data_IF_902496918957
#
_entry.id   IF_902496918957
#
_cell.length_a   1.000
_cell.length_b   1.000
_cell.length_c   1.000
_cell.angle_alpha   90.00
_cell.angle_beta   90.00
_cell.angle_gamma   90.00
#
_symmetry.space_group_name_H-M   'P 1'
#
loop_
_entity.id
_entity.type
_entity.pdbx_description
1 polymer ?
#
# COMPACT_ATOMS: atom_id res chain seq x y z
N UNK A 1 4.92 17.59 -18.80
CA UNK A 1 6.11 17.99 -17.91
C UNK A 1 6.15 19.15 -16.76
N UNK A 2 5.84 20.40 -17.42
CA UNK A 2 6.12 21.02 -16.50
C UNK A 2 5.11 21.70 -15.67
N UNK A 3 3.26 20.78 -15.33
CA UNK A 3 2.72 21.07 -15.06
C UNK A 3 2.69 20.16 -13.59
N UNK A 4 3.70 19.24 -13.40
CA UNK A 4 3.63 18.37 -12.22
C UNK A 4 4.92 18.69 -11.56
N UNK A 5 5.77 19.53 -11.29
CA UNK A 5 6.14 20.03 -10.42
C UNK A 5 5.67 20.83 -9.60
N UNK A 6 4.66 21.86 -10.13
CA UNK A 6 3.87 22.28 -8.64
C UNK A 6 3.00 21.71 -8.26
N UNK A 7 2.61 20.67 -8.24
CA UNK A 7 1.58 20.17 -7.32
C UNK A 7 2.75 19.30 -5.98
N UNK A 8 3.69 18.78 -6.14
CA UNK A 8 4.78 18.16 -5.47
C UNK A 8 5.21 18.80 -4.30
N UNK A 9 5.84 20.65 -5.15
CA UNK A 9 5.95 21.71 -4.00
C UNK A 9 4.90 22.12 -2.96
N UNK A 10 4.02 22.04 -3.51
CA UNK A 10 2.44 22.38 -2.83
C UNK A 10 2.44 21.65 -1.66
N UNK A 11 2.63 20.52 -1.75
CA UNK A 11 2.15 19.08 -1.13
C UNK A 11 3.35 19.09 0.09
N UNK A 12 4.58 19.58 -0.21
CA UNK A 12 5.50 19.98 1.03
C UNK A 12 5.32 20.91 2.17
N UNK A 13 4.51 21.75 1.15
CA UNK A 13 4.33 22.98 2.34
C UNK A 13 2.67 23.01 3.59
N UNK A 14 2.15 22.01 2.90
CA UNK A 14 0.72 21.50 3.77
C UNK A 14 1.20 20.96 5.46
N UNK A 15 2.45 19.84 4.79
CA UNK A 15 2.84 18.89 5.60
C UNK A 15 3.75 19.66 7.13
N UNK A 16 4.02 20.95 7.44
CA UNK A 16 4.70 21.75 8.02
C UNK A 16 3.73 22.69 9.11
N UNK A 17 2.26 22.54 8.86
CA UNK A 17 1.69 23.36 9.69
C UNK A 17 1.40 22.84 11.06
N UNK A 18 1.63 22.87 12.19
CA UNK A 18 0.78 22.74 13.40
C UNK A 18 -0.63 23.40 13.26
N UNK A 19 -1.61 22.39 13.48
CA UNK A 19 -3.06 22.35 13.27
C UNK A 19 -2.85 22.83 15.48
N UNK A 20 -3.07 24.55 15.69
CA UNK A 20 -2.79 24.86 17.08
C UNK A 20 -4.66 24.95 17.06
N UNK A 21 -5.22 24.00 17.70
CA UNK A 21 -6.44 24.38 18.47
C UNK A 21 -6.79 25.64 19.61
N UNK A 22 -7.90 26.14 19.33
CA UNK A 22 -8.09 27.46 20.25
C UNK A 22 -8.90 26.96 21.00
N UNK A 23 -8.16 26.65 22.21
CA UNK A 23 -8.53 26.70 23.46
C UNK A 23 -8.97 27.78 23.60
N UNK A 24 -10.02 27.87 24.12
CA UNK A 24 -10.53 29.44 24.53
C UNK A 24 -11.03 29.55 25.99
N UNK A 25 -10.08 30.20 26.84
CA UNK A 25 -10.50 30.20 28.23
C UNK A 25 -9.56 31.73 28.87
N UNK A 26 -10.82 32.24 29.10
CA UNK A 26 -10.83 33.97 29.55
C UNK A 26 -9.82 34.11 30.86
N UNK A 27 -8.91 34.56 31.09
CA UNK A 27 -8.67 35.44 32.53
C UNK A 27 -7.84 36.42 32.51
N UNK A 28 -8.34 37.97 32.87
CA UNK A 28 -8.33 38.87 32.90
C UNK A 28 -6.44 39.31 33.92
N UNK A 29 -5.82 40.12 33.95
CA UNK A 29 -5.32 40.70 34.36
C UNK A 29 -3.65 41.26 34.47
N UNK A 30 -3.53 42.92 34.89
CA UNK A 30 -2.72 43.85 34.36
C UNK A 30 -1.28 43.85 34.38
N UNK A 31 -0.46 44.80 33.89
CA UNK A 31 0.90 44.34 33.60
C UNK A 31 2.08 45.40 34.56
N UNK A 32 3.16 44.54 34.49
CA UNK A 32 4.20 44.84 35.20
C UNK A 32 5.66 44.29 34.65
N UNK A 33 6.54 44.53 34.11
CA UNK A 33 7.77 45.77 33.81
C UNK A 33 8.68 45.38 34.81
N UNK A 34 10.05 45.67 34.21
CA UNK A 34 11.06 45.74 34.67
C UNK A 34 12.15 44.21 34.44
N UNK A 35 12.95 44.41 33.75
CA UNK A 35 14.45 43.36 33.87
C UNK A 35 14.81 44.06 34.68
N UNK A 36 16.15 43.80 35.69
CA UNK A 36 17.69 43.37 35.37
C UNK A 36 18.09 42.37 36.19
N UNK A 37 19.40 41.81 35.46
CA UNK A 37 20.31 41.21 36.08
C UNK A 37 20.64 40.25 37.05
N UNK A 38 21.62 39.28 36.06
CA UNK A 38 22.03 38.17 36.30
C UNK A 38 22.99 37.44 37.40
N UNK A 39 23.31 36.59 37.88
CA UNK A 39 24.49 36.55 38.81
C UNK A 39 25.20 35.06 38.29
N UNK A 40 26.37 34.81 38.38
CA UNK A 40 27.03 33.16 38.13
C UNK A 40 27.02 32.86 39.59
N UNK A 41 26.69 31.30 39.57
CA UNK A 41 27.75 30.71 40.16
C UNK A 41 27.76 30.51 42.12
N UNK A 42 26.84 29.27 42.30
CA UNK A 42 27.25 28.43 43.64
C UNK A 42 26.98 27.16 43.63
N UNK A 43 28.03 26.50 43.77
CA UNK A 43 27.98 25.23 43.64
C UNK A 43 28.19 25.01 44.60
N UNK A 44 27.71 23.54 45.93
CA UNK A 44 26.72 23.69 47.06
C UNK A 44 27.62 23.16 48.21
N UNK A 45 27.02 23.48 48.90
CA UNK A 45 27.33 23.16 50.76
C UNK A 45 26.53 21.78 51.26
N UNK A 46 27.78 21.00 51.58
CA UNK A 46 27.29 20.23 52.71
C UNK A 46 26.89 19.11 52.59
N UNK A 47 27.46 17.73 52.25
CA UNK A 47 27.72 16.48 53.35
C UNK A 47 28.91 15.74 53.31
N UNK A 48 28.34 15.83 54.59
CA UNK A 48 29.51 14.87 55.79
C UNK A 48 30.32 13.65 55.13
N UNK A 49 31.32 13.16 55.53
CA UNK A 49 32.12 11.96 54.96
C UNK A 49 32.66 11.48 56.25
N UNK A 50 32.77 10.28 56.65
CA UNK A 50 33.22 9.61 57.54
C UNK A 50 34.59 9.24 58.22
N UNK A 51 35.34 9.83 59.15
CA UNK A 51 36.36 9.62 59.76
C UNK A 51 37.65 8.48 59.74
N UNK A 52 38.71 8.41 59.17
CA UNK A 52 40.10 8.44 59.58
C UNK A 52 40.89 8.01 58.13
N UNK A 53 41.58 9.19 58.16
CA UNK A 53 43.79 8.91 57.88
C UNK A 53 44.16 9.99 57.80
N UNK A 54 45.45 9.73 59.02
CA UNK A 54 46.47 10.54 58.94
C UNK A 54 46.65 11.67 58.69
N UNK A 55 46.52 12.91 59.58
CA UNK A 55 47.67 14.02 59.16
C UNK A 55 48.91 14.46 58.78
N UNK A 56 49.59 14.80 57.84
CA UNK A 56 51.10 15.66 57.65
C UNK A 56 50.95 17.23 57.72
N UNK A 57 52.07 17.27 58.64
CA UNK A 57 52.30 18.74 59.00
C UNK A 57 51.93 20.13 58.16
N UNK A 58 51.45 21.09 57.35
CA UNK A 58 51.91 22.67 57.27
C UNK A 58 53.21 23.35 56.84
N UNK A 59 52.60 24.06 55.66
CA UNK A 59 53.14 25.16 56.05
C UNK A 59 52.74 26.28 54.60
N UNK A 60 52.09 27.52 54.69
CA UNK A 60 52.46 28.53 54.08
C UNK A 60 51.35 28.54 53.00
N UNK A 61 50.61 30.34 53.72
CA UNK A 61 49.48 31.00 52.80
C UNK A 61 50.56 32.23 52.31
N UNK A 62 50.34 31.97 51.10
CA UNK A 62 50.90 33.58 50.35
C UNK A 62 49.64 33.68 49.61
N UNK A 63 48.91 35.09 50.14
CA UNK A 63 48.36 36.21 49.17
C UNK A 63 47.87 35.83 47.62
N UNK A 64 46.25 36.40 47.86
CA UNK A 64 45.57 36.61 46.59
C UNK A 64 46.86 37.05 45.11
N UNK A 65 46.77 36.10 44.62
CA UNK A 65 47.16 36.45 42.87
C UNK A 65 46.58 37.46 42.38
N UNK A 66 46.53 38.54 41.58
CA UNK A 66 46.94 39.41 41.07
C UNK A 66 45.40 39.28 40.00
N UNK A 67 44.49 39.70 39.85
CA UNK A 67 43.22 40.21 38.79
C UNK A 67 44.43 40.00 37.33
N UNK A 68 45.00 39.29 36.63
CA UNK A 68 45.50 39.61 35.53
C UNK A 68 44.12 39.74 34.32
N UNK A 69 43.88 40.82 33.69
CA UNK A 69 43.47 41.56 32.22
C UNK A 69 43.03 40.15 31.47
N UNK A 70 41.80 39.25 31.35
CA UNK A 70 41.34 38.48 31.39
C UNK A 70 41.39 39.12 29.23
N UNK A 71 42.33 37.96 28.51
CA UNK A 71 41.87 38.12 27.36
C UNK A 71 40.88 37.72 26.58
N UNK A 72 40.07 39.03 26.38
CA UNK A 72 38.85 38.84 25.76
C UNK A 72 39.42 38.86 24.01
N UNK A 73 39.30 37.73 23.81
CA UNK A 73 39.53 37.25 22.19
C UNK A 73 38.21 37.97 21.80
N UNK A 74 38.89 38.97 21.13
CA UNK A 74 37.17 39.57 20.29
C UNK A 74 37.40 38.66 18.54
N UNK A 75 36.46 37.43 18.66
CA UNK A 75 36.21 37.02 17.21
C UNK A 75 36.39 38.47 16.21
N UNK A 76 36.73 38.77 15.30
CA UNK A 76 36.08 39.35 14.15
C UNK A 76 35.44 39.14 13.46
N UNK A 77 34.16 39.49 13.94
CA UNK A 77 33.21 38.54 12.81
C UNK A 77 33.15 39.74 10.94
N UNK A 78 33.11 39.06 9.98
CA UNK A 78 33.82 39.65 8.77
C UNK A 78 32.61 41.07 8.87
N UNK A 79 33.51 42.00 8.07
CA UNK A 79 33.16 42.99 8.15
C UNK A 79 31.96 43.52 6.60
N UNK A 80 31.35 42.83 6.61
CA UNK A 80 30.19 42.98 5.36
C UNK A 80 29.08 41.65 5.25
N UNK A 81 27.97 41.97 6.26
CA UNK A 81 26.59 41.75 5.72
C UNK A 81 25.89 42.62 5.87
N UNK A 82 25.75 42.88 4.77
CA UNK A 82 24.78 44.61 4.23
C UNK A 82 23.68 44.71 5.32
N UNK A 83 23.82 45.87 5.81
CA UNK A 83 23.03 47.10 6.08
C UNK A 83 21.50 46.53 6.21
N UNK A 84 20.72 45.78 6.28
CA UNK A 84 19.22 45.08 6.75
C UNK A 84 18.97 43.34 7.23
N UNK A 85 19.67 43.10 7.27
CA UNK A 85 19.45 41.90 7.65
C UNK A 85 20.48 40.88 8.95
N UNK A 86 20.08 41.33 9.92
CA UNK A 86 20.29 40.09 11.32
C UNK A 86 19.43 39.21 11.07
N UNK A 87 20.52 38.05 10.83
CA UNK A 87 20.59 36.82 10.98
C UNK A 87 19.57 36.62 12.08
N UNK A 88 18.29 36.36 11.94
CA UNK A 88 16.96 36.03 12.63
C UNK A 88 17.49 34.50 13.87
N UNK A 89 17.32 34.02 14.56
CA UNK A 89 17.82 33.01 14.93
C UNK A 89 17.20 31.72 15.07
N UNK A 90 15.96 32.08 13.96
CA UNK A 90 15.32 30.95 13.06
C UNK A 90 16.19 31.11 12.01
N UNK A 91 16.59 31.83 10.99
CA UNK A 91 17.49 32.02 10.18
C UNK A 91 19.01 31.17 10.72
N UNK A 92 19.40 31.48 11.82
CA UNK A 92 20.71 30.82 12.47
C UNK A 92 20.34 28.99 11.91
N UNK A 93 19.10 28.77 12.80
CA UNK A 93 18.99 27.70 13.37
C UNK A 93 19.06 26.75 12.06
N UNK A 94 17.99 27.31 10.93
CA UNK A 94 17.83 27.00 9.25
C UNK A 94 19.24 26.79 8.74
N UNK A 95 20.23 27.70 8.45
CA UNK A 95 20.84 27.71 8.43
C UNK A 95 22.43 26.65 8.93
N UNK A 96 21.98 26.28 10.22
CA UNK A 96 23.02 25.32 10.62
C UNK A 96 21.92 24.01 10.79
N UNK A 97 21.20 23.60 10.45
CA UNK A 97 20.06 22.53 10.32
C UNK A 97 20.16 22.35 8.98
N UNK A 98 20.54 23.14 7.42
CA UNK A 98 21.09 22.69 6.48
C UNK A 98 22.51 22.40 6.03
N UNK A 99 23.35 22.82 7.18
CA UNK A 99 24.71 22.34 6.68
C UNK A 99 25.61 21.04 6.95
N UNK A 100 24.25 20.49 7.50
CA UNK A 100 24.77 18.77 7.78
C UNK A 100 22.96 17.80 7.41
N UNK A 101 22.08 18.99 6.36
CA UNK A 101 21.22 17.90 5.60
C UNK A 101 21.73 17.18 4.24
N UNK A 102 20.86 16.17 4.39
CA UNK A 102 21.07 15.65 2.97
C UNK A 102 19.88 15.22 2.52
N UNK A 103 19.67 15.13 0.57
CA UNK A 103 18.24 14.85 0.20
C UNK A 103 18.98 13.68 -1.04
N UNK A 104 18.09 12.77 -0.77
CA UNK A 104 18.40 11.45 -1.65
C UNK A 104 16.96 11.23 -2.31
N UNK A 105 17.30 10.86 -3.76
CA UNK A 105 16.34 10.28 -4.67
C UNK A 105 16.36 9.45 -5.10
N UNK A 106 15.30 8.69 -5.44
CA UNK A 106 15.56 7.14 -5.80
C UNK A 106 14.58 6.63 -6.58
N UNK A 107 14.41 5.91 -7.71
CA UNK A 107 14.06 5.52 -8.56
C UNK A 107 13.68 3.97 -8.44
N UNK A 108 12.52 3.41 -8.11
CA UNK A 108 12.00 2.37 -7.42
C UNK A 108 11.77 1.12 -8.85
N UNK A 109 12.49 0.12 -8.74
CA UNK A 109 12.23 -1.22 -9.85
C UNK A 109 11.63 -2.22 -8.92
N UNK A 110 9.83 -1.67 -8.36
CA UNK A 110 9.73 -2.84 -7.67
C UNK A 110 8.75 -3.85 -8.09
N UNK A 111 8.13 -5.31 -7.32
CA UNK A 111 7.16 -5.61 -7.99
C UNK A 111 6.06 -5.97 -6.43
N UNK A 112 4.78 -5.65 -7.08
CA UNK A 112 4.07 -6.51 -5.84
C UNK A 112 3.43 -7.58 -5.96
N UNK A 113 3.54 -8.30 -5.22
CA UNK A 113 2.55 -10.04 -5.09
C UNK A 113 1.36 -9.93 -5.81
N UNK A 114 1.48 -10.68 -6.53
CA UNK A 114 -0.27 -11.13 -7.04
C UNK A 114 -1.13 -11.79 -6.46
N UNK A 115 -2.06 -11.49 -6.58
CA UNK A 115 -2.82 -11.86 -6.14
C UNK A 115 -3.62 -13.18 -5.59
N UNK A 116 -2.66 -13.85 -6.26
CA UNK A 116 -2.86 -15.30 -6.24
C UNK A 116 -3.55 -16.14 -7.06
N UNK A 117 -3.90 -17.47 -6.72
CA UNK A 117 -5.20 -18.60 -8.02
C UNK A 117 -6.46 -18.64 -7.47
N UNK A 118 -6.60 -17.14 -6.85
CA UNK A 118 -8.54 -16.97 -6.32
C UNK A 118 -9.40 -17.18 -7.17
N UNK A 119 -10.07 -18.47 -7.48
CA UNK A 119 -11.27 -18.32 -7.90
C UNK A 119 -12.59 -17.41 -7.72
N UNK A 120 -12.89 -16.35 -8.72
CA UNK A 120 -13.96 -15.36 -8.43
C UNK A 120 -15.62 -16.22 -8.66
N UNK A 121 -15.83 -16.92 -7.36
CA UNK A 121 -16.97 -17.89 -7.41
C UNK A 121 -17.23 -18.16 -5.65
N UNK A 122 -17.88 -18.45 -5.48
CA UNK A 122 -18.48 -19.47 -4.25
C UNK A 122 -17.74 -20.58 -4.51
N UNK A 123 -17.85 -21.71 -3.20
CA UNK A 123 -17.38 -23.00 -3.49
C UNK A 123 -18.18 -23.93 -3.61
N UNK A 124 -18.05 -24.73 -4.75
CA UNK A 124 -18.82 -25.69 -5.58
C UNK A 124 -18.33 -27.55 -5.25
N UNK A 125 -18.88 -27.79 -5.28
CA UNK A 125 -19.47 -29.18 -4.91
C UNK A 125 -19.46 -30.38 -6.40
N UNK A 126 -19.78 -29.74 -7.53
CA UNK A 126 -19.92 -29.76 -8.64
C UNK A 126 -19.13 -30.51 -10.00
N UNK A 127 -17.94 -29.85 -9.59
CA UNK A 127 -16.88 -29.60 -10.15
C UNK A 127 -15.22 -29.85 -8.76
N UNK A 128 -14.60 -31.07 -9.90
CA UNK A 128 -13.12 -30.68 -8.61
C UNK A 128 -12.78 -29.52 -8.80
N UNK A 129 -12.26 -28.86 -9.90
CA UNK A 129 -11.53 -27.84 -10.20
C UNK A 129 -12.19 -26.66 -11.13
N UNK A 130 -13.12 -25.69 -10.81
CA UNK A 130 -13.61 -24.96 -11.85
C UNK A 130 -12.66 -23.72 -12.25
N UNK A 131 -11.38 -23.85 -12.24
CA UNK A 131 -10.48 -23.07 -13.47
C UNK A 131 -10.29 -23.52 -14.46
N UNK A 132 -10.51 -25.20 -14.26
CA UNK A 132 -10.43 -25.96 -15.63
C UNK A 132 -11.63 -26.00 -16.52
N UNK A 133 -11.76 -26.35 -17.65
CA UNK A 133 -12.91 -26.32 -18.54
C UNK A 133 -13.53 -27.67 -17.75
N UNK A 134 -15.33 -27.23 -17.66
CA UNK A 134 -16.45 -28.17 -17.35
C UNK A 134 -17.45 -27.49 -18.27
N UNK A 135 -18.65 -28.70 -17.71
CA UNK A 135 -19.97 -28.84 -18.73
C UNK A 135 -21.35 -27.83 -17.90
N UNK A 136 -21.54 -27.58 -18.04
CA UNK A 136 -22.73 -26.91 -17.37
C UNK A 136 -24.25 -27.29 -17.97
N UNK A 137 -24.96 -26.62 -18.03
CA UNK A 137 -26.35 -26.47 -18.61
C UNK A 137 -27.08 -24.99 -18.91
N UNK A 138 -26.84 -24.45 -20.05
CA UNK A 138 -27.32 -23.15 -20.29
C UNK A 138 -29.06 -23.10 -19.47
N UNK A 139 -29.24 -22.52 -18.68
CA UNK A 139 -30.38 -22.40 -18.10
C UNK A 139 -31.99 -21.99 -19.03
N UNK A 140 -31.21 -21.30 -20.19
CA UNK A 140 -32.50 -20.30 -20.77
C UNK A 140 -32.71 -21.82 -22.30
N UNK A 141 -31.42 -22.59 -22.82
CA UNK A 141 -31.78 -23.16 -23.94
C UNK A 141 -31.91 -24.80 -23.48
N UNK A 142 -31.69 -24.66 -22.64
CA UNK A 142 -31.36 -26.07 -22.33
C UNK A 142 -30.23 -27.02 -22.74
N UNK A 143 -29.17 -26.29 -23.66
CA UNK A 143 -27.62 -26.54 -23.99
C UNK A 143 -27.02 -26.92 -23.47
N UNK A 144 -26.06 -27.63 -23.49
CA UNK A 144 -24.71 -28.05 -22.96
C UNK A 144 -23.64 -27.00 -23.41
N UNK A 145 -23.02 -26.52 -22.13
CA UNK A 145 -22.16 -25.42 -22.51
C UNK A 145 -20.83 -26.10 -21.84
N UNK A 146 -19.51 -25.51 -22.53
CA UNK A 146 -18.42 -25.82 -21.82
C UNK A 146 -17.71 -24.56 -21.16
N UNK A 147 -17.81 -24.67 -19.88
CA UNK A 147 -17.28 -23.27 -19.58
C UNK A 147 -16.46 -23.52 -18.08
N UNK A 148 -15.74 -22.10 -17.68
CA UNK A 148 -14.44 -21.85 -17.23
C UNK A 148 -14.78 -21.16 -16.13
N UNK A 149 -14.42 -21.48 -14.43
CA UNK A 149 -14.51 -20.13 -13.55
C UNK A 149 -13.52 -19.43 -14.16
N UNK A 150 -13.51 -18.13 -13.28
CA UNK A 150 -12.64 -16.81 -13.86
C UNK A 150 -11.82 -17.03 -12.26
N UNK A 151 -10.58 -16.70 -12.86
CA UNK A 151 -9.48 -16.75 -12.02
C UNK A 151 -8.54 -15.73 -11.81
N UNK A 152 -7.96 -15.19 -10.81
CA UNK A 152 -6.80 -14.12 -10.56
C UNK A 152 -5.14 -14.68 -11.25
N UNK A 153 -5.32 -16.05 -11.55
CA UNK A 153 -3.77 -16.81 -11.77
C UNK A 153 -3.03 -16.17 -12.98
N UNK A 154 -3.64 -15.77 -13.77
CA UNK A 154 -3.54 -14.60 -14.75
C UNK A 154 -2.91 -13.41 -14.74
N UNK A 155 -3.22 -12.66 -13.57
CA UNK A 155 -3.65 -11.38 -13.36
C UNK A 155 -2.01 -11.18 -13.00
N UNK A 156 -1.57 -10.64 -13.67
CA UNK A 156 -0.20 -10.13 -12.72
C UNK A 156 -0.12 -8.08 -12.41
N UNK A 157 0.47 -8.03 -11.59
CA UNK A 157 0.44 -6.73 -10.62
C UNK A 157 2.11 -6.23 -10.42
N UNK A 158 2.77 -7.10 -10.89
CA UNK A 158 4.32 -6.57 -11.45
C UNK A 158 4.52 -5.26 -11.97
N UNK A 159 6.04 -5.06 -11.74
CA UNK A 159 7.01 -3.74 -13.13
C UNK A 159 6.38 -2.71 -12.26
N UNK A 160 6.36 -2.57 -11.17
CA UNK A 160 5.80 -1.11 -10.46
C UNK A 160 6.79 -0.30 -10.09
N UNK A 161 7.06 0.21 -11.46
CA UNK A 161 8.53 1.76 -11.01
C UNK A 161 8.12 2.68 -10.32
N UNK A 162 8.49 3.28 -9.32
CA UNK A 162 8.38 4.09 -8.80
C UNK A 162 9.36 5.40 -8.29
N UNK A 163 9.26 6.51 -6.92
CA UNK A 163 9.92 7.39 -6.76
C UNK A 163 10.30 7.18 -5.43
N UNK A 164 11.01 7.23 -4.37
CA UNK A 164 11.19 7.43 -3.37
C UNK A 164 11.95 8.84 -2.86
N UNK A 165 11.70 10.03 -1.69
CA UNK A 165 12.45 11.04 -2.06
C UNK A 165 12.69 11.06 0.02
N UNK A 166 13.89 11.25 0.16
CA UNK A 166 14.16 11.10 1.93
C UNK A 166 15.15 12.25 2.04
N UNK A 167 14.75 13.09 2.85
CA UNK A 167 15.62 14.39 3.71
C UNK A 167 15.87 14.14 4.84
N UNK A 168 17.08 14.08 4.78
CA UNK A 168 17.53 13.84 6.77
C UNK A 168 18.47 15.36 6.99
N UNK A 169 18.24 15.26 8.22
CA UNK A 169 19.47 16.71 9.05
C UNK A 169 19.70 16.09 10.08
N UNK A 170 21.32 16.38 10.62
CA UNK A 170 21.64 15.38 11.83
C UNK A 170 20.93 16.90 13.00
N UNK A 171 20.66 16.15 13.92
CA UNK A 171 20.75 17.33 15.22
C UNK A 171 21.44 16.79 16.25
N UNK A 172 22.46 17.58 16.33
CA UNK A 172 23.67 17.53 17.15
C UNK A 172 24.40 16.61 17.31
N UNK A 173 24.84 15.81 18.41
CA UNK A 173 25.91 14.56 18.61
C UNK A 173 24.90 13.85 18.91
N UNK A 174 23.38 13.85 19.03
CA UNK A 174 22.43 13.01 19.75
C UNK A 174 21.76 12.04 18.40
N UNK A 175 21.75 12.30 17.06
CA UNK A 175 21.12 11.43 16.07
C UNK A 175 20.88 12.61 14.83
N UNK A 176 20.29 11.41 13.73
CA UNK A 176 19.41 12.03 12.60
C UNK A 176 18.35 11.86 12.64
N UNK A 177 17.47 12.95 12.11
CA UNK A 177 15.69 12.47 11.06
C UNK A 177 16.41 13.03 10.56
N UNK A 178 15.45 11.56 9.69
CA UNK A 178 15.13 10.88 8.37
C UNK A 178 13.49 11.22 7.90
N UNK A 179 13.39 11.67 7.20
CA UNK A 179 11.42 11.82 6.46
C UNK A 179 12.21 11.23 4.80
N UNK A 180 11.02 10.58 5.15
CA UNK A 180 10.96 9.74 3.47
C UNK A 180 9.21 9.87 2.50
N UNK A 181 9.56 9.48 1.46
CA UNK A 181 8.23 9.45 1.05
C UNK A 181 8.10 8.53 -0.59
N UNK A 182 7.42 7.49 -0.65
CA UNK A 182 7.13 6.90 -1.79
C UNK A 182 5.99 6.93 -2.48
N UNK A 183 6.20 6.24 -3.72
CA UNK A 183 5.16 6.08 -4.37
C UNK A 183 5.41 5.17 -5.57
N UNK A 184 4.38 4.39 -6.01
CA UNK A 184 4.69 3.34 -7.17
C UNK A 184 3.48 3.65 -8.02
N UNK A 185 4.09 3.13 -9.27
CA UNK A 185 3.20 3.77 -10.57
C UNK A 185 1.79 2.45 -10.01
N UNK A 186 0.44 3.30 -10.43
CA UNK A 186 -0.57 2.24 -10.81
C UNK A 186 0.06 1.21 -11.62
N UNK A 187 -0.71 0.02 -10.86
CA UNK A 187 -0.60 -1.24 -12.07
C UNK A 187 -2.37 -1.73 -11.95
N UNK A 188 -2.15 -2.01 -13.74
CA UNK A 188 -3.56 -1.95 -13.70
C UNK A 188 -3.22 -3.56 -14.92
N UNK A 189 -4.02 -4.83 -14.49
CA UNK A 189 -3.74 -5.98 -15.42
C UNK A 189 -5.25 -6.29 -15.88
N UNK A 190 -5.65 -6.28 -16.66
CA UNK A 190 -6.85 -6.79 -17.60
C UNK A 190 -6.82 -8.45 -18.00
N UNK A 191 -7.88 -9.01 -18.29
CA UNK A 191 -8.44 -10.00 -18.66
C UNK A 191 -9.46 -9.71 -19.39
N UNK A 192 -9.91 -10.31 -20.71
CA UNK A 192 -10.89 -10.26 -21.32
C UNK A 192 -11.07 -12.12 -21.75
N UNK A 193 -12.15 -12.51 -21.64
CA UNK A 193 -12.36 -14.21 -22.07
C UNK A 193 -12.21 -14.31 -23.40
N UNK A 194 -11.24 -14.71 -24.32
CA UNK A 194 -11.26 -15.38 -25.51
C UNK A 194 -12.81 -15.14 -26.09
N UNK A 195 -13.27 -14.71 -27.27
CA UNK A 195 -14.87 -14.22 -27.69
C UNK A 195 -15.01 -15.66 -28.10
N UNK A 196 -16.51 -15.82 -27.32
CA UNK A 196 -17.39 -16.43 -27.46
C UNK A 196 -17.66 -17.26 -28.53
N UNK A 197 -17.19 -18.04 -29.37
CA UNK A 197 -17.55 -19.29 -30.39
C UNK A 197 -18.16 -19.96 -30.61
N UNK A 198 -19.86 -20.45 -30.38
CA UNK A 198 -20.63 -20.99 -30.35
C UNK A 198 -20.38 -22.23 -30.75
N UNK A 199 -20.78 -23.07 -29.96
CA UNK A 199 -20.56 -25.19 -30.70
C UNK A 199 -20.52 -24.31 -32.36
N UNK A 200 -19.56 -24.81 -32.67
CA UNK A 200 -19.75 -25.48 -34.51
C UNK A 200 -20.10 -26.95 -34.25
N UNK A 201 -20.95 -27.40 -34.43
CA UNK A 201 -21.97 -29.03 -34.67
C UNK A 201 -20.85 -29.14 -36.06
N UNK A 202 -19.78 -30.40 -36.43
CA UNK A 202 -19.35 -30.26 -36.66
C UNK A 202 -20.85 -31.45 -38.24
N UNK A 203 -20.99 -30.88 -39.21
CA UNK A 203 -21.52 -31.88 -40.38
C UNK A 203 -20.81 -32.58 -41.26
N UNK A 204 -20.75 -33.64 -40.16
CA UNK A 204 -19.63 -34.30 -41.16
C UNK A 204 -19.99 -35.57 -42.33
N UNK A 205 -21.15 -35.53 -42.32
CA UNK A 205 -21.88 -35.96 -43.51
C UNK A 205 -22.42 -35.10 -44.69
N UNK A 206 -22.27 -33.72 -44.36
CA UNK A 206 -22.99 -32.51 -45.43
C UNK A 206 -24.23 -32.84 -45.34
N UNK A 207 -25.18 -33.14 -44.69
CA UNK A 207 -26.66 -33.27 -44.35
C UNK A 207 -27.17 -31.78 -44.33
N UNK A 208 -26.43 -31.20 -43.35
CA UNK A 208 -26.65 -29.58 -42.72
C UNK A 208 -27.21 -29.80 -41.73
N UNK A 209 -27.38 -31.05 -40.79
CA UNK A 209 -27.44 -31.44 -39.32
C UNK A 209 -26.63 -31.67 -38.80
N UNK A 210 -26.72 -31.37 -37.59
CA UNK A 210 -25.45 -31.90 -36.72
C UNK A 210 -26.05 -33.69 -36.46
N UNK A 211 -24.24 -34.57 -36.92
CA UNK A 211 -24.08 -35.35 -36.60
C UNK A 211 -24.35 -35.76 -35.62
N UNK A 212 -25.42 -37.27 -34.91
CA UNK A 212 -25.06 -38.20 -34.16
C UNK A 212 -24.51 -39.81 -34.79
N UNK A 213 -23.26 -40.32 -33.80
CA UNK A 213 -22.69 -41.23 -34.28
C UNK A 213 -23.78 -42.50 -34.49
N UNK A 214 -23.52 -43.38 -34.86
CA UNK A 214 -24.21 -44.46 -35.67
C UNK A 214 -24.95 -45.54 -34.37
N UNK A 215 -24.58 -45.22 -32.69
CA UNK A 215 -24.89 -45.34 -31.56
C UNK A 215 -25.77 -44.65 -31.12
N UNK A 216 -26.54 -43.34 -31.56
CA UNK A 216 -27.43 -41.80 -30.96
C UNK A 216 -26.63 -41.13 -29.83
N UNK A 217 -24.97 -41.04 -30.06
CA UNK A 217 -24.42 -40.32 -29.19
C UNK A 217 -23.99 -38.74 -30.32
N UNK A 218 -23.73 -37.58 -29.79
CA UNK A 218 -23.46 -37.01 -30.45
C UNK A 218 -22.20 -36.58 -29.82
N UNK A 219 -21.76 -35.83 -31.46
CA UNK A 219 -20.11 -36.42 -31.46
C UNK A 219 -19.42 -34.88 -31.14
N UNK A 220 -19.21 -34.22 -29.90
CA UNK A 220 -18.69 -33.10 -29.27
C UNK A 220 -17.12 -33.53 -29.93
N UNK A 221 -16.46 -32.88 -30.71
CA UNK A 221 -14.72 -32.41 -31.08
C UNK A 221 -14.98 -31.36 -30.18
N UNK A 222 -14.61 -31.52 -29.30
CA UNK A 222 -13.73 -30.43 -28.16
C UNK A 222 -12.35 -30.16 -28.87
N UNK A 223 -12.39 -29.49 -30.29
CA UNK A 223 -11.80 -28.27 -29.94
C UNK A 223 -12.03 -26.87 -29.12
N UNK A 224 -10.49 -26.34 -28.56
CA UNK A 224 -10.55 -25.60 -27.34
C UNK A 224 -11.17 -24.23 -27.15
N UNK A 225 -12.67 -24.33 -27.30
CA UNK A 225 -13.78 -23.51 -27.23
C UNK A 225 -14.39 -23.58 -26.30
N UNK A 226 -14.10 -22.85 -25.08
CA UNK A 226 -14.79 -22.66 -24.16
C UNK A 226 -16.06 -21.59 -24.19
N UNK A 227 -17.48 -21.89 -24.24
CA UNK A 227 -18.62 -21.19 -24.34
C UNK A 227 -18.95 -20.05 -23.51
N UNK A 228 -18.36 -19.69 -22.31
CA UNK A 228 -18.52 -18.77 -21.30
C UNK A 228 -17.60 -18.75 -20.31
N UNK A 229 -18.04 -17.74 -19.18
CA UNK A 229 -17.60 -17.87 -17.92
C UNK A 229 -18.93 -18.30 -17.00
N UNK A 230 -17.83 -18.96 -15.82
CA UNK A 230 -19.71 -19.56 -14.90
C UNK A 230 -18.91 -19.08 -13.24
N UNK A 231 -19.81 -18.28 -12.65
CA UNK A 231 -19.54 -18.17 -11.51
C UNK A 231 -20.12 -18.62 -10.28
N UNK A 232 -19.44 -19.66 -10.02
CA UNK A 232 -19.93 -20.94 -8.60
C UNK A 232 -20.86 -19.85 -7.76
N UNK A 233 -22.44 -19.59 -7.20
CA UNK A 233 -22.88 -19.22 -5.96
C UNK A 233 -23.57 -19.90 -4.91
N UNK A 234 -23.28 -19.41 -3.78
CA UNK A 234 -24.20 -20.03 -2.28
C UNK A 234 -25.99 -19.59 -3.01
N UNK A 235 -26.50 -20.78 -2.06
CA UNK A 235 -27.76 -20.59 -2.13
C UNK A 235 -28.19 -20.34 -0.85
N UNK A 236 -28.47 -19.42 0.12
CA UNK A 236 -28.74 -19.00 1.34
C UNK A 236 -27.87 -18.97 2.24
N UNK A 237 -26.10 -18.79 1.96
CA UNK A 237 -25.20 -19.21 2.53
C UNK A 237 -24.39 -20.52 2.55
N UNK A 238 -25.19 -21.38 1.71
CA UNK A 238 -24.79 -23.01 1.77
C UNK A 238 -24.87 -23.43 0.02
N UNK A 239 -23.61 -24.23 0.23
CA UNK A 239 -23.31 -24.66 -1.05
C UNK A 239 -24.35 -25.68 -1.54
N UNK A 240 -25.27 -25.50 -2.95
CA UNK A 240 -26.01 -26.05 -3.13
C UNK A 240 -25.10 -27.63 -3.55
N UNK A 241 -26.72 -28.79 -2.87
CA UNK A 241 -25.86 -30.21 -3.20
C UNK A 241 -26.22 -30.58 -4.83
N UNK A 242 -25.21 -30.98 -5.43
CA UNK A 242 -25.53 -31.16 -6.79
C UNK A 242 -25.66 -30.02 -7.75
N UNK A 243 -26.03 -29.93 -9.08
CA UNK A 243 -26.53 -28.97 -9.79
C UNK A 243 -26.52 -27.74 -9.27
N UNK A 244 -24.88 -26.61 -9.29
CA UNK A 244 -24.85 -25.25 -8.69
C UNK A 244 -25.51 -24.46 -9.07
N UNK A 245 -25.88 -23.55 -8.47
CA UNK A 245 -26.15 -22.09 -9.20
C UNK A 245 -25.08 -21.32 -9.87
N UNK A 246 -24.85 -21.41 -10.98
CA UNK A 246 -23.82 -20.75 -11.62
C UNK A 246 -24.79 -19.30 -12.25
N UNK A 247 -23.38 -18.20 -12.04
CA UNK A 247 -23.76 -16.86 -13.10
C UNK A 247 -23.24 -17.00 -14.38
N UNK A 248 -23.87 -17.30 -15.37
CA UNK A 248 -23.06 -17.59 -16.66
C UNK A 248 -22.86 -16.22 -17.01
N UNK A 249 -21.58 -16.12 -17.65
CA UNK A 249 -21.62 -14.75 -18.91
C UNK A 249 -20.87 -15.36 -20.16
N UNK A 250 -22.09 -15.88 -21.06
CA UNK A 250 -21.86 -16.82 -22.58
C UNK A 250 -21.85 -15.60 -23.51
N UNK A 251 -22.11 -14.65 -23.49
CA UNK A 251 -21.70 -13.22 -24.67
C UNK A 251 -20.16 -12.92 -24.23
N UNK A 252 -19.78 -12.14 -23.04
CA UNK A 252 -18.70 -11.62 -22.90
C UNK A 252 -18.82 -11.27 -21.55
N UNK A 253 -17.14 -11.25 -20.93
CA UNK A 253 -16.43 -11.25 -19.61
C UNK A 253 -15.25 -10.87 -19.67
N UNK A 254 -15.40 -9.61 -18.97
CA UNK A 254 -14.00 -8.93 -18.33
C UNK A 254 -13.31 -8.73 -17.31
N UNK A 255 -12.07 -8.58 -16.31
CA UNK A 255 -11.63 -8.76 -15.43
C UNK A 255 -10.67 -7.91 -15.14
N UNK A 256 -10.75 -7.05 -14.23
CA UNK A 256 -9.31 -6.40 -13.95
C UNK A 256 -8.97 -6.16 -12.65
N UNK A 257 -7.87 -5.89 -12.58
CA UNK A 257 -7.12 -5.75 -11.03
C UNK A 257 -6.42 -4.78 -11.23
N UNK A 258 -6.45 -3.29 -10.23
CA UNK A 258 -6.02 -2.22 -10.36
C UNK A 258 -4.81 -1.76 -8.96
N UNK A 259 -3.99 -1.83 -8.73
CA UNK A 259 -3.47 -1.83 -7.45
C UNK A 259 -2.65 -0.59 -7.24
N UNK A 260 -2.65 0.26 -6.24
CA UNK A 260 -1.78 1.96 -5.89
C UNK A 260 -1.18 1.08 -4.49
N UNK A 261 0.03 1.73 -4.60
CA UNK A 261 0.94 1.58 -2.97
C UNK A 261 1.82 3.12 -2.96
N UNK A 262 2.18 3.26 -1.75
CA UNK A 262 2.80 4.45 -1.31
C UNK A 262 2.70 4.26 0.09
N UNK A 263 3.59 5.10 0.85
CA UNK A 263 3.96 4.91 1.99
C UNK A 263 5.13 6.66 2.04
N UNK A 264 4.99 6.93 3.82
CA UNK A 264 5.73 7.71 4.51
C UNK A 264 6.13 7.20 5.65
N UNK A 265 7.29 7.78 6.11
CA UNK A 265 8.05 7.34 7.45
C UNK A 265 8.74 8.45 7.85
N UNK A 266 8.87 8.76 9.11
CA UNK A 266 9.83 9.44 9.56
C UNK A 266 10.84 8.69 10.72
N UNK A 267 12.10 8.94 10.91
CA UNK A 267 12.65 7.76 11.96
C UNK A 267 13.89 8.75 12.59
N UNK A 268 13.88 8.48 13.57
CA UNK A 268 15.05 9.54 14.32
C UNK A 268 16.47 7.62 14.15
N UNK A 269 17.39 8.60 14.06
CA UNK A 269 18.15 7.36 14.04
C UNK A 269 19.22 7.87 14.71
N UNK A 270 19.72 6.87 15.75
CA UNK A 270 20.58 7.66 17.15
C UNK A 270 22.20 7.60 16.77
N UNK A 271 22.86 8.16 16.91
CA UNK A 271 24.24 8.47 16.49
C UNK A 271 25.34 7.14 16.71
N UNK A 272 26.57 6.95 16.42
CA UNK A 272 26.90 5.85 17.00
C UNK A 272 27.80 5.83 17.79
N UNK A 273 28.15 5.08 18.59
CA UNK A 273 28.71 4.86 19.82
C UNK A 273 30.43 5.56 19.71
N UNK A 274 30.74 5.05 18.66
CA UNK A 274 31.94 5.36 17.86
C UNK A 274 31.71 5.32 16.39
N UNK A 275 31.88 6.80 15.90
CA UNK A 275 31.88 7.34 14.73
C UNK A 275 33.10 6.94 14.07
N UNK A 276 34.51 6.50 14.57
CA UNK A 276 35.64 6.09 14.00
C UNK A 276 35.49 4.62 13.40
N UNK A 277 34.35 4.00 13.93
CA UNK A 277 34.81 2.39 13.63
C UNK A 277 33.99 1.95 12.23
N UNK A 278 35.12 0.77 11.62
CA UNK A 278 34.51 0.75 9.95
C UNK A 278 32.99 0.31 10.48
N UNK A 279 32.89 -0.29 10.98
CA UNK A 279 31.11 -0.83 11.11
C UNK A 279 30.51 0.05 11.77
N UNK A 280 29.60 0.73 11.91
CA UNK A 280 28.37 1.56 12.68
C UNK A 280 27.17 0.48 12.77
N UNK A 281 26.75 0.46 13.90
CA UNK A 281 25.46 -0.10 14.45
C UNK A 281 24.59 0.79 15.00
N UNK A 282 23.87 1.16 14.45
CA UNK A 282 22.70 2.66 15.02
C UNK A 282 21.50 1.68 14.83
N UNK A 283 20.94 1.99 16.42
CA UNK A 283 19.18 2.05 16.34
C UNK A 283 18.21 2.77 15.51
N UNK A 284 17.41 2.65 15.28
CA UNK A 284 15.97 3.86 14.81
C UNK A 284 14.94 3.50 14.98
N UNK A 285 13.99 4.53 15.88
CA UNK A 285 13.04 4.89 15.91
C UNK A 285 12.47 5.46 15.13
N UNK A 286 11.27 5.53 14.59
CA UNK A 286 10.15 5.97 14.06
C UNK A 286 9.07 5.50 13.88
N UNK A 287 7.98 6.48 12.71
CA UNK A 287 6.75 6.59 12.76
C UNK A 287 6.72 6.08 11.38
N UNK A 288 5.50 5.16 10.28
CA UNK A 288 5.40 4.69 9.41
C UNK A 288 3.83 5.09 9.12
N UNK A 289 3.68 5.51 7.74
CA UNK A 289 2.38 5.14 7.13
C UNK A 289 2.14 4.19 5.64
N UNK A 290 1.89 3.35 5.72
CA UNK A 290 1.65 3.00 4.36
C UNK A 290 0.20 2.69 4.01
N UNK A 291 -0.25 3.06 2.45
CA UNK A 291 -1.15 2.88 1.82
C UNK A 291 -1.00 1.19 0.86
N UNK A 292 -1.96 0.87 0.82
CA UNK A 292 -2.04 -0.22 -0.11
C UNK A 292 -4.14 -0.17 -0.46
N UNK A 293 -3.91 -0.32 -1.66
CA UNK A 293 -5.32 -0.08 -2.16
C UNK A 293 -5.50 -0.95 -3.76
N UNK A 294 -6.65 -1.87 -3.91
CA UNK A 294 -6.83 -2.80 -4.70
C UNK A 294 -7.95 -2.32 -5.48
N UNK A 295 -8.55 -1.79 -6.58
CA UNK A 295 -9.78 -2.10 -7.08
C UNK A 295 -9.62 -3.26 -8.06
N UNK A 296 -11.02 -4.17 -7.84
CA UNK A 296 -11.31 -5.53 -8.55
C UNK A 296 -12.35 -5.35 -9.59
N UNK A 297 -12.28 -5.27 -11.01
CA UNK A 297 -13.91 -4.77 -11.82
C UNK A 297 -13.92 -6.61 -12.36
N UNK A 298 -15.32 -7.00 -12.41
CA UNK A 298 -15.90 -7.76 -13.07
C UNK A 298 -17.17 -7.34 -13.99
N UNK A 299 -17.09 -7.66 -15.10
CA UNK A 299 -18.12 -7.21 -15.60
C UNK A 299 -17.92 -8.08 -17.06
N UNK A 300 -19.40 -8.84 -16.86
CA UNK A 300 -19.85 -9.64 -18.33
C UNK A 300 -21.07 -9.51 -19.00
N UNK A 301 -21.39 -9.79 -20.28
CA UNK A 301 -22.57 -10.08 -20.78
C UNK A 301 -23.18 -11.34 -20.85
N UNK A 302 -24.33 -11.60 -20.20
CA UNK A 302 -25.26 -13.00 -20.36
C UNK A 302 -26.53 -12.37 -20.81
N UNK A 303 -27.17 -14.12 -21.79
CA UNK A 303 -27.85 -14.08 -22.62
C UNK A 303 -29.13 -13.90 -20.79
N UNK A 304 -30.49 -13.41 -21.75
CA UNK A 304 -31.91 -13.13 -20.98
C UNK A 304 -32.71 -13.58 -21.30
N UNK A 305 -33.65 -14.66 -21.17
CA UNK A 305 -35.22 -15.15 -21.63
C UNK A 305 -35.68 -13.61 -21.34
N UNK A 306 -36.52 -12.79 -22.69
CA UNK A 306 -37.28 -12.02 -22.32
C UNK A 306 -38.65 -12.46 -21.55
N UNK A 307 -39.18 -11.89 -20.80
CA UNK A 307 -40.08 -11.58 -20.18
C UNK A 307 -41.31 -10.67 -19.82
N UNK A 308 -42.30 -11.07 -19.92
CA UNK A 308 -43.81 -10.07 -20.16
C UNK A 308 -44.01 -9.32 -18.94
N UNK A 309 -44.78 -8.65 -18.70
CA UNK A 309 -45.29 -7.47 -17.80
C UNK A 309 -45.64 -8.62 -16.14
N UNK A 310 -45.99 -9.70 -16.89
CA UNK A 310 -46.97 -10.68 -15.44
C UNK A 310 -45.32 -11.66 -15.32
N UNK A 311 -43.56 -11.65 -15.87
CA UNK A 311 -43.16 -12.56 -15.59
C UNK A 311 -42.74 -13.87 -16.38
N UNK A 312 -44.35 -13.75 -18.18
CA UNK A 312 -43.99 -14.94 -18.65
C UNK A 312 -42.92 -14.84 -19.54
N UNK A 313 -42.21 -15.87 -19.65
CA UNK A 313 -41.36 -15.95 -20.77
C UNK A 313 -41.98 -15.92 -22.02
N UNK A 314 -41.26 -15.18 -22.77
CA UNK A 314 -41.41 -14.56 -24.53
C UNK A 314 -41.24 -15.29 -25.27
N UNK A 315 -41.62 -15.68 -26.67
CA UNK A 315 -41.10 -16.70 -27.55
C UNK A 315 -41.61 -16.00 -28.54
N UNK A 316 -40.49 -16.00 -30.07
CA UNK A 316 -41.13 -15.49 -31.17
C UNK A 316 -42.29 -16.51 -31.83
N UNK A 317 -43.25 -15.74 -32.40
CA UNK A 317 -44.58 -16.06 -32.89
C UNK A 317 -44.21 -16.70 -34.04
N UNK A 318 -43.51 -17.09 -34.52
CA UNK A 318 -42.89 -17.61 -36.20
C UNK A 318 -42.07 -19.19 -36.06
N UNK A 319 -40.79 -18.70 -34.84
CA UNK A 319 -39.85 -19.58 -35.35
C UNK A 319 -40.66 -20.93 -33.53
N UNK A 320 -41.38 -20.13 -32.47
CA UNK A 320 -41.33 -20.67 -31.04
C UNK A 320 -40.36 -20.51 -30.54
N UNK A 321 -38.75 -19.82 -30.90
CA UNK A 321 -38.23 -19.82 -29.84
C UNK A 321 -37.93 -18.88 -28.42
N UNK A 322 -37.34 -18.77 -27.89
CA UNK A 322 -37.39 -17.87 -26.77
C UNK A 322 -36.58 -16.50 -27.31
N UNK A 323 -36.89 -15.78 -26.56
CA UNK A 323 -36.65 -14.04 -27.17
C UNK A 323 -35.55 -13.87 -25.92
N UNK A 324 -34.62 -13.83 -26.47
CA UNK A 324 -33.11 -13.68 -25.71
C UNK A 324 -32.47 -11.99 -25.60
N UNK A 325 -32.75 -11.39 -24.56
CA UNK A 325 -32.20 -10.40 -24.56
C UNK A 325 -30.41 -10.38 -24.04
N UNK A 326 -29.45 -9.27 -24.66
CA UNK A 326 -28.33 -9.78 -23.71
C UNK A 326 -28.20 -8.06 -22.81
N UNK A 327 -27.91 -8.68 -21.27
CA UNK A 327 -27.83 -8.55 -20.15
C UNK A 327 -26.20 -7.62 -19.54
N UNK A 328 -25.83 -6.62 -19.24
CA UNK A 328 -24.60 -6.51 -18.56
C UNK A 328 -24.72 -6.68 -17.18
N UNK A 329 -24.08 -7.33 -16.31
CA UNK A 329 -23.82 -8.07 -15.27
C UNK A 329 -21.89 -7.17 -14.59
N UNK A 330 -21.92 -6.82 -13.87
CA UNK A 330 -21.49 -5.63 -12.97
C UNK A 330 -21.01 -6.30 -11.23
N UNK A 331 -19.90 -6.53 -11.05
CA UNK A 331 -19.67 -7.11 -9.66
C UNK A 331 -18.38 -6.15 -9.27
N UNK A 332 -18.05 -4.94 -8.92
CA UNK A 332 -17.08 -4.33 -8.58
C UNK A 332 -16.39 -4.38 -6.76
N UNK A 333 -15.87 -4.70 -6.67
CA UNK A 333 -15.26 -4.69 -5.33
C UNK A 333 -14.10 -3.94 -4.76
N UNK A 334 -13.75 -3.15 -3.94
CA UNK A 334 -12.43 -2.25 -3.69
C UNK A 334 -12.21 -2.71 -2.39
N UNK A 335 -10.68 -2.44 -2.13
CA UNK A 335 -10.26 -2.51 -0.76
C UNK A 335 -9.15 -1.31 -0.62
N UNK A 336 -8.89 -1.10 0.66
CA UNK A 336 -8.08 0.43 0.63
C UNK A 336 -7.57 0.02 2.37
N UNK A 337 -6.52 -0.19 2.49
CA UNK A 337 -5.59 -0.19 3.72
C UNK A 337 -5.19 1.07 4.45
N UNK A 338 -4.88 1.38 6.00
CA UNK A 338 -4.08 2.22 5.76
C UNK A 338 -3.17 1.65 7.27
N UNK A 339 -2.49 1.24 7.21
CA UNK A 339 -1.19 1.16 8.06
C UNK A 339 -0.67 2.21 8.35
N UNK A 340 -1.10 2.02 10.06
CA UNK A 340 0.12 3.41 10.60
C UNK A 340 0.53 2.78 11.94
N UNK A 341 1.61 3.76 12.56
CA UNK A 341 2.15 2.91 13.88
C UNK A 341 3.30 3.41 14.00
N UNK A 342 3.87 3.35 15.54
CA UNK A 342 5.13 3.55 15.53
C UNK A 342 6.62 2.05 14.69
N UNK A 343 7.69 2.61 14.30
CA UNK A 343 8.47 1.50 14.16
C UNK A 343 10.15 2.04 14.87
N UNK A 344 10.42 0.20 14.59
CA UNK A 344 11.75 0.23 15.09
C UNK A 344 12.63 -0.65 14.35
N UNK A 345 13.93 -0.29 14.61
CA UNK A 345 14.78 -1.02 13.31
C UNK A 345 16.51 -0.78 13.75
N UNK A 346 17.31 -1.43 13.23
CA UNK A 346 18.73 -1.34 12.91
C UNK A 346 19.16 -0.31 11.84
N UNK A 347 20.00 -0.30 11.12
CA UNK A 347 21.41 0.17 10.56
C UNK A 347 22.68 0.32 10.77
N UNK A 348 23.03 -1.40 9.66
CA UNK A 348 24.26 -1.89 9.94
C UNK A 348 25.00 -0.83 8.79
N UNK A 349 25.99 -0.26 8.99
CA UNK A 349 26.71 0.06 7.62
C UNK A 349 28.01 -0.13 7.87
N UNK A 350 28.94 -0.94 7.26
CA UNK A 350 30.85 -0.79 6.46
C UNK A 350 31.01 0.71 5.63
N UNK A 351 31.24 1.47 6.35
CA UNK A 351 32.41 2.51 5.93
C UNK A 351 33.64 2.53 5.71
N UNK A 352 33.36 2.95 4.55
CA UNK A 352 35.24 2.97 3.32
C UNK A 352 34.81 4.24 2.98
N UNK A 353 36.13 4.60 2.37
CA UNK A 353 36.05 6.32 1.73
C UNK A 353 35.54 6.73 0.71
N UNK A 354 35.58 5.24 -0.13
CA UNK A 354 34.67 5.21 -1.80
C UNK A 354 33.42 4.84 -1.61
N UNK A 355 32.72 4.12 -0.59
CA UNK A 355 31.92 3.56 -0.40
C UNK A 355 31.47 2.69 0.86
N UNK A 356 30.08 2.78 1.02
CA UNK A 356 29.50 2.32 2.16
C UNK A 356 28.38 0.99 1.93
N UNK A 357 28.60 0.02 2.51
CA UNK A 357 27.79 -1.12 2.14
C UNK A 357 26.64 -1.34 3.66
N UNK A 358 25.54 -1.24 3.36
CA UNK A 358 24.12 -1.23 4.97
C UNK A 358 23.52 -2.28 4.27
N UNK A 359 22.50 -2.36 5.84
CA UNK A 359 21.76 -3.04 5.71
C UNK A 359 20.58 -2.94 6.55
N UNK A 360 19.36 -2.68 6.63
CA UNK A 360 18.38 -1.60 7.52
C UNK A 360 17.22 -2.72 7.50
N UNK A 361 17.26 -3.80 8.96
CA UNK A 361 15.50 -3.95 9.37
C UNK A 361 14.82 -2.90 9.58
N UNK A 362 13.25 -2.97 9.43
CA UNK A 362 12.89 -2.24 10.21
C UNK A 362 11.46 -3.07 10.28
N UNK A 363 10.77 -2.96 11.24
CA UNK A 363 9.62 -3.61 12.03
C UNK A 363 8.30 -2.44 12.28
N UNK A 364 7.44 -2.54 11.85
CA UNK A 364 6.07 -1.32 12.10
C UNK A 364 5.30 -1.97 12.99
N UNK A 365 4.84 -1.93 14.12
CA UNK A 365 3.38 -2.36 14.83
C UNK A 365 2.69 -1.20 15.16
N UNK A 366 1.38 -1.77 14.47
CA UNK A 366 0.17 -0.45 14.45
C UNK A 366 -1.13 -0.95 14.18
N UNK A 367 -1.92 -0.13 13.27
CA UNK A 367 -3.06 -0.14 13.39
C UNK A 367 -3.52 -0.43 11.55
N UNK A 368 -4.24 -1.23 10.93
CA UNK A 368 -4.35 -1.33 10.22
C UNK A 368 -6.11 -0.82 9.65
N UNK A 369 -6.31 0.64 9.52
CA UNK A 369 -7.25 1.12 8.88
C UNK A 369 -8.32 0.91 7.62
N UNK A 370 -9.01 -0.09 7.63
CA UNK A 370 -9.30 -0.14 6.14
C UNK A 370 -10.93 -0.13 5.62
N UNK A 371 -11.04 -0.20 4.26
CA UNK A 371 -12.47 0.27 3.73
C UNK A 371 -12.61 -0.72 2.64
N UNK A 372 -13.80 -1.46 2.44
CA UNK A 372 -14.27 -2.38 1.60
C UNK A 372 -15.47 -1.89 1.48
N UNK A 373 -15.40 -2.00 0.11
CA UNK A 373 -16.65 -1.52 -0.85
C UNK A 373 -17.30 -2.80 -1.75
N UNK A 374 -18.33 -2.89 -2.43
CA UNK A 374 -18.94 -3.85 -3.24
C UNK A 374 -19.92 -3.22 -3.80
N UNK A 375 -19.91 -3.09 -5.50
CA UNK A 375 -20.84 -2.43 -5.67
C UNK A 375 -21.83 -3.15 -6.91
N UNK A 376 -22.74 -3.95 -7.00
CA UNK A 376 -23.27 -5.18 -7.87
C UNK A 376 -24.21 -4.03 -8.90
N UNK A 377 -24.66 -4.44 -9.93
CA UNK A 377 -25.49 -4.12 -10.92
C UNK A 377 -26.25 -5.71 -11.94
N UNK A 378 -27.47 -5.99 -11.72
CA UNK A 378 -27.73 -7.10 -13.02
C UNK A 378 -27.02 -7.81 -12.59
N UNK A 379 -27.21 -8.77 -11.34
CA UNK A 379 -26.04 -9.73 -11.33
C UNK A 379 -27.26 -11.33 -11.71
N UNK A 380 -28.21 -11.34 -11.65
CA UNK A 380 -28.89 -12.57 -11.56
C UNK A 380 -30.00 -12.31 -12.75
N UNK A 381 -31.00 -11.23 -12.74
CA UNK A 381 -31.70 -10.67 -13.87
C UNK A 381 -31.98 -9.10 -14.12
N UNK A 382 -32.19 -8.85 -15.20
CA UNK A 382 -32.16 -7.04 -15.81
C UNK A 382 -32.77 -6.02 -14.78
N UNK A 383 -33.67 -6.96 -13.59
CA UNK A 383 -34.48 -6.09 -12.34
C UNK A 383 -33.55 -6.47 -11.23
N UNK A 384 -32.88 -7.23 -11.12
CA UNK A 384 -32.37 -7.61 -9.79
C UNK A 384 -31.19 -5.81 -9.43
N UNK A 385 -32.12 -5.54 -8.32
CA UNK A 385 -31.42 -4.61 -7.47
C UNK A 385 -29.97 -3.78 -7.03
N UNK A 386 -29.81 -3.32 -7.93
CA UNK A 386 -28.07 -3.30 -7.13
C UNK A 386 -27.71 -2.86 -5.99
N UNK A 387 -26.81 -3.62 -5.35
CA UNK A 387 -26.33 -3.95 -3.61
C UNK A 387 -25.18 -2.67 -4.63
N UNK A 388 -25.46 -2.15 -3.28
CA UNK A 388 -24.01 -0.94 -2.60
C UNK A 388 -23.67 -1.58 -1.24
N UNK A 389 -22.87 -2.05 -0.97
CA UNK A 389 -22.49 -2.36 0.70
C UNK A 389 -21.16 -1.44 0.73
N UNK A 390 -20.84 -0.95 2.23
CA UNK A 390 -19.72 -0.86 2.62
C UNK A 390 -19.45 -1.19 3.90
N UNK A 391 -18.14 -1.57 4.23
CA UNK A 391 -17.78 -2.02 5.65
C UNK A 391 -16.34 -0.98 5.61
N UNK A 392 -16.09 -0.71 6.61
CA UNK A 392 -15.11 0.15 7.30
C UNK A 392 -14.84 -0.30 8.88
N UNK A 393 -13.17 -0.77 9.46
CA UNK A 393 -12.82 -1.78 10.58
C UNK A 393 -11.73 -1.25 10.69
N UNK A 394 -11.15 -1.72 12.08
CA UNK A 394 -9.45 -1.39 12.08
C UNK A 394 -9.06 -2.75 12.75
N UNK A 395 -8.07 -3.12 12.09
CA UNK A 395 -7.68 -4.58 13.01
C UNK A 395 -5.85 -3.91 13.46
N UNK A 396 -4.88 -5.16 13.38
CA UNK A 396 -3.63 -4.37 13.91
C UNK A 396 -3.06 -4.94 12.48
N UNK A 397 -2.23 -3.97 12.49
CA UNK A 397 -1.30 -4.09 11.53
C UNK A 397 0.38 -3.91 11.59
N UNK A 398 0.88 -5.06 10.62
CA UNK A 398 2.32 -4.99 11.09
C UNK A 398 3.04 -5.26 9.44
N UNK A 399 4.07 -4.53 9.44
CA UNK A 399 4.78 -4.28 8.05
C UNK A 399 6.30 -4.41 8.53
N UNK A 400 6.93 -5.67 8.04
CA UNK A 400 8.48 -5.81 7.97
C UNK A 400 9.40 -5.00 6.65
N UNK A 401 10.00 -4.48 6.89
CA UNK A 401 11.05 -4.24 5.60
C UNK A 401 12.73 -4.21 5.59
N UNK A 402 13.33 -5.00 4.79
CA UNK A 402 15.02 -4.53 4.62
C UNK A 402 14.96 -3.94 3.97
N UNK A 403 16.33 -3.31 3.77
CA UNK A 403 16.78 -2.55 3.21
C UNK A 403 18.45 -3.15 2.83
N UNK A 404 19.12 -3.53 1.90
CA UNK A 404 20.63 -4.09 1.41
C UNK A 404 20.60 -2.76 0.63
N UNK A 405 21.59 -2.10 0.90
CA UNK A 405 22.28 -0.80 0.07
C UNK A 405 23.87 -0.93 -0.20
N UNK A 406 23.96 -0.66 -1.14
CA UNK A 406 26.02 0.34 -1.50
C UNK A 406 25.82 1.76 -1.77
N UNK A 407 26.63 2.69 -1.33
CA UNK A 407 26.93 3.74 -1.50
C UNK A 407 28.02 3.81 -1.86
N UNK A 408 28.09 4.95 -3.61
CA UNK A 408 28.96 4.89 -3.75
C UNK A 408 29.53 6.76 -3.79
N UNK A 409 30.70 7.13 -3.46
CA UNK A 409 30.93 8.44 -2.96
C UNK A 409 31.73 8.87 -4.09
N UNK A 410 30.87 9.34 -4.86
CA UNK A 410 31.99 10.71 -6.14
C UNK A 410 32.58 11.45 -5.45
N UNK A 411 32.19 12.20 -4.75
CA UNK A 411 32.38 13.76 -4.04
C UNK A 411 32.16 13.60 -2.59
N UNK A 412 32.72 14.52 -2.28
CA UNK A 412 32.12 14.87 -0.50
C UNK A 412 30.93 15.27 -0.74
N UNK A 413 30.03 15.45 -1.25
CA UNK A 413 28.75 15.91 -1.26
C UNK A 413 27.81 15.08 -2.73
N UNK A 414 27.90 14.47 -2.81
CA UNK A 414 27.43 13.26 -4.16
C UNK A 414 27.83 12.07 -3.86
N UNK A 415 26.98 11.39 -4.22
CA UNK A 415 26.65 9.65 -3.69
C UNK A 415 25.93 9.48 -4.43
N UNK A 416 26.65 8.52 -5.33
CA UNK A 416 25.53 7.19 -5.86
C UNK A 416 24.56 6.31 -4.72
N UNK A 417 23.78 5.68 -5.07
CA UNK A 417 22.87 4.87 -4.24
C UNK A 417 22.11 3.96 -5.27
N UNK A 418 22.78 2.19 -4.79
CA UNK A 418 22.11 1.30 -5.24
C UNK A 418 21.45 0.55 -3.63
N UNK A 419 20.39 -0.07 -3.51
CA UNK A 419 19.80 -0.83 -3.11
C UNK A 419 19.06 -1.82 -3.50
N UNK A 420 18.48 -3.21 -2.87
CA UNK A 420 17.21 -3.90 -2.61
C UNK A 420 16.60 -4.14 -1.26
N UNK A 421 14.96 -3.79 -1.85
CA UNK A 421 14.29 -3.40 -0.83
C UNK A 421 13.98 -4.57 -1.04
N UNK A 422 12.91 -5.22 0.55
CA UNK A 422 12.34 -6.12 1.00
C UNK A 422 11.19 -5.67 1.97
N UNK A 423 9.90 -5.64 1.49
CA UNK A 423 8.76 -4.35 2.51
C UNK A 423 7.54 -5.95 2.84
N UNK A 424 7.50 -6.19 3.70
CA UNK A 424 6.44 -7.27 3.56
C UNK A 424 4.69 -6.73 4.81
N UNK A 425 4.27 -6.62 4.40
CA UNK A 425 3.08 -5.84 5.06
C UNK A 425 1.82 -7.22 4.95
N UNK A 426 1.49 -7.40 6.93
CA UNK A 426 0.97 -8.60 7.22
C UNK A 426 -0.90 -7.66 7.11
N UNK A 427 -1.86 -8.64 7.56
CA UNK A 427 -3.14 -8.28 7.73
C UNK A 427 -3.49 -7.35 6.74
N UNK A 428 -3.16 -7.47 5.88
CA UNK A 428 -4.31 -6.94 4.35
C UNK A 428 -5.13 -7.79 3.85
N UNK A 429 -6.22 -6.87 3.82
CA UNK A 429 -7.60 -7.57 3.22
C UNK A 429 -7.28 -6.84 1.62
N UNK A 430 -7.86 -7.77 0.57
CA UNK A 430 -7.75 -7.82 -0.62
C UNK A 430 -9.10 -8.03 -1.36
N UNK A 431 -9.57 -7.32 -2.72
CA UNK A 431 -11.06 -7.53 -2.88
C UNK A 431 -11.30 -8.73 -3.71
N UNK A 432 -10.51 -9.15 -3.72
CA UNK A 432 -10.62 -10.88 -4.80
C UNK A 432 -11.35 -11.62 -3.47
N UNK A 433 -10.73 -12.11 -2.00
CA UNK A 433 -10.99 -12.74 -1.03
C UNK A 433 -11.82 -12.14 -0.41
N UNK A 434 -12.89 -10.96 -0.25
CA UNK A 434 -14.39 -10.66 0.23
C UNK A 434 -15.52 -10.52 -0.22
N UNK A 435 -15.41 -11.26 -1.50
CA UNK A 435 -16.82 -11.27 -1.86
C UNK A 435 -17.17 -12.53 -1.51
N UNK A 436 -18.55 -12.50 -1.28
CA UNK A 436 -19.14 -13.69 -0.81
C UNK A 436 -20.50 -14.05 -1.89
N UNK A 437 -20.22 -14.60 -2.71
CA UNK A 437 -21.37 -15.03 -4.01
C UNK A 437 -22.81 -15.69 -3.51
N UNK A 438 -23.56 -15.32 -3.05
CA UNK A 438 -24.57 -15.60 -2.69
C UNK A 438 -25.80 -15.36 -3.85
N UNK A 439 -27.03 -16.18 -3.35
CA UNK A 439 -28.33 -16.14 -3.57
C UNK A 439 -29.24 -16.03 -2.58
N UNK A 440 -29.89 -15.12 -2.53
CA UNK A 440 -31.35 -15.59 -1.79
C UNK A 440 -31.89 -16.14 -2.78
N UNK A 441 -33.11 -17.30 -2.06
CA UNK A 441 -33.71 -18.32 -2.80
C UNK A 441 -35.54 -17.02 -2.54
N UNK A 442 -35.52 -16.59 -2.00
CA UNK A 442 -37.28 -16.01 -1.51
C UNK A 442 -37.40 -14.82 -1.01
N UNK A 443 -37.30 -13.77 -1.67
CA UNK A 443 -37.64 -13.82 -2.96
C UNK A 443 -36.10 -13.81 -3.70
N UNK A 444 -36.37 -14.68 -5.31
CA UNK A 444 -35.02 -15.20 -5.61
C UNK A 444 -34.41 -13.85 -5.86
N UNK A 445 -33.56 -13.40 -5.54
CA UNK A 445 -32.66 -12.29 -5.96
C UNK A 445 -31.08 -12.21 -5.12
N UNK A 446 -30.12 -11.30 -6.22
CA UNK A 446 -28.76 -11.32 -5.58
C UNK A 446 -28.65 -10.99 -3.97
N UNK A 447 -27.91 -11.60 -3.60
CA UNK A 447 -27.70 -11.45 -2.02
C UNK A 447 -26.21 -11.78 -2.04
N UNK A 448 -25.24 -10.47 -2.86
CA UNK A 448 -23.53 -10.58 -2.58
C UNK A 448 -23.29 -9.79 -1.47
N UNK A 449 -22.66 -10.14 -0.78
CA UNK A 449 -21.77 -9.98 0.85
C UNK A 449 -20.55 -9.88 0.71
N UNK A 450 -20.01 -8.63 1.60
CA UNK A 450 -18.75 -8.90 2.03
C UNK A 450 -18.27 -9.58 3.24
N UNK A 451 -17.30 -9.86 3.35
CA UNK A 451 -16.48 -10.72 4.16
C UNK A 451 -15.54 -10.37 4.33
N UNK A 452 -14.98 -9.67 4.64
CA UNK A 452 -12.98 -9.22 4.89
C UNK A 452 -11.95 -10.41 5.12
N UNK A 453 -11.35 -10.71 4.53
CA UNK A 453 -10.44 -11.47 4.82
C UNK A 453 -9.07 -11.05 4.76
N UNK A 454 -7.74 -11.40 4.96
CA UNK A 454 -6.76 -10.98 5.61
C UNK A 454 -5.44 -12.14 5.38
N UNK A 455 -4.73 -11.58 3.90
CA UNK A 455 -3.69 -12.07 3.95
C UNK A 455 -2.17 -11.48 3.88
N UNK A 456 -1.16 -11.52 3.79
CA UNK A 456 0.40 -11.01 3.57
C UNK A 456 0.42 -10.66 2.30
N UNK A 457 1.16 -9.31 2.02
CA UNK A 457 2.00 -8.46 0.60
C UNK A 457 3.03 -8.44 0.53
N UNK A 458 3.77 -8.88 -0.14
CA UNK A 458 5.18 -8.37 -0.45
C UNK A 458 5.34 -7.57 -1.50
N UNK A 459 5.94 -6.38 -1.32
CA UNK A 459 6.76 -5.54 -2.67
C UNK A 459 8.41 -5.52 -2.13
N UNK A 460 8.99 -5.83 -3.39
CA UNK A 460 10.47 -5.72 -3.32
C UNK A 460 11.12 -5.49 -4.79
N UNK A 461 12.28 -5.36 -5.08
CA UNK A 461 12.78 -4.68 -5.85
C UNK A 461 14.32 -4.03 -5.68
N UNK A 462 14.37 -3.47 -6.85
CA UNK A 462 16.00 -2.58 -7.00
C UNK A 462 15.50 -0.75 -6.49
N UNK A 463 16.39 -0.27 -6.03
CA UNK A 463 16.39 0.78 -6.05
C UNK A 463 17.67 1.38 -6.58
N UNK A 464 17.53 2.81 -6.98
CA UNK A 464 18.95 3.49 -8.40
C UNK A 464 18.70 5.02 -7.80
N UNK A 465 19.79 5.86 -6.75
CA UNK A 465 19.22 7.13 -6.56
C UNK A 465 20.77 8.03 -6.70
N UNK A 466 20.58 9.25 -6.35
CA UNK A 466 21.41 10.11 -6.16
C UNK A 466 21.18 10.55 -4.50
N UNK A 467 22.30 10.87 -4.11
CA UNK A 467 22.50 11.68 -2.54
C UNK A 467 22.77 12.60 -2.72
N UNK A 468 22.66 13.71 -1.97
CA UNK A 468 23.44 15.07 -2.01
C UNK A 468 23.49 15.72 -0.53
N UNK A 469 24.81 15.96 0.13
CA UNK A 469 24.92 16.14 1.38
C UNK A 469 25.33 17.44 1.04
N UNK A 470 25.18 18.54 2.15
CA UNK A 470 25.54 19.89 2.25
C UNK A 470 26.84 20.18 3.76
#
# INVERSE_FOLDING_TARGET
MFRWFTHVTTLLLILGWPLSGRGQGDAWGPPGGMVPAGWHGGSPAGQSLPPGYYAVPGSGVPGPFAIGKGRTVFEELPDDTGWLYEDSPLDRMLTNLFRHAYFRVEYLLWDVSDPGDNILGAPTNFVADPSQPFVITDPITGSLLDVVAPTLSDVKVNDNNGIRATFGFSVFEAGTLEASVFALQTSTSAKGTPTVYGLTTIDLDGDGTADTDVNGNTIFVSGNVIDGVAQSMLIDGVVPPGNNFFLLNDLDYHLSLKTQVWGAEGNWVVAPYDPGAPLLVTPLLGFRYFNFREDLRQSGVYSFQRLDANGIPQFDPVTGEPIIDPVQRKIDSTAINHLYGPQLGLRAELNNRWFSVGAQPKVMLGLNSYKVDLNTYQVLSPTDPPQNISQTDTTFGIVGDLEVYTRLHLTSHLSVFTSYNLLWAGLITRPADNVVYNIQRSPRQSNLALDPTFSGVMLHGLSVGGELRW
#
